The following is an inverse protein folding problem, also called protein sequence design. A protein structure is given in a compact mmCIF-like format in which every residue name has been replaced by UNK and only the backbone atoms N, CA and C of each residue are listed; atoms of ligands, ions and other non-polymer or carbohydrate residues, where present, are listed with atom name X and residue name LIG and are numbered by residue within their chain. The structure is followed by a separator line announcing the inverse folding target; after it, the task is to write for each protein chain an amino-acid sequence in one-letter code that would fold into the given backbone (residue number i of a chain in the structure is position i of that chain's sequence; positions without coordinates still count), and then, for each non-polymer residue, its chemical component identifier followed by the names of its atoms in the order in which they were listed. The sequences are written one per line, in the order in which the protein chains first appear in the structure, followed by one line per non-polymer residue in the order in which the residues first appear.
data_IF_093126162126
#
_entry.id   IF_093126162126
#
_cell.length_a   1.000
_cell.length_b   1.000
_cell.length_c   1.000
_cell.angle_alpha   90.00
_cell.angle_beta   90.00
_cell.angle_gamma   90.00
#
_symmetry.space_group_name_H-M   'P 1'
#
loop_
_entity.id
_entity.type
_entity.pdbx_description
1 polymer ?
#
# COMPACT_ATOMS: atom_id res chain seq x y z
N UNK A 1 -12.37 8.06 -24.73
CA UNK A 1 -10.67 8.93 -24.46
C UNK A 1 -10.20 9.10 -23.11
N UNK A 2 -11.55 9.97 -22.61
CA UNK A 2 -11.03 11.10 -21.77
C UNK A 2 -11.30 10.33 -20.05
N UNK A 3 -12.22 9.87 -20.22
CA UNK A 3 -12.29 8.96 -18.78
C UNK A 3 -11.06 7.91 -18.77
N UNK A 4 -11.27 6.82 -19.78
CA UNK A 4 -9.44 6.28 -19.49
C UNK A 4 -8.29 6.94 -18.98
N UNK A 5 -8.15 8.25 -20.15
CA UNK A 5 -6.55 8.28 -19.02
C UNK A 5 -6.85 9.00 -17.79
N UNK A 6 -8.20 9.63 -17.38
CA UNK A 6 -8.50 9.96 -15.86
C UNK A 6 -7.94 8.57 -14.83
N UNK A 7 -8.88 7.50 -15.68
CA UNK A 7 -8.26 6.25 -14.66
C UNK A 7 -7.07 5.98 -14.45
N UNK A 8 -5.99 5.83 -15.50
CA UNK A 8 -5.17 5.61 -15.62
C UNK A 8 -4.01 6.47 -14.71
N UNK A 9 -4.47 7.97 -15.16
CA UNK A 9 -3.76 9.08 -13.91
C UNK A 9 -4.03 8.84 -12.41
N UNK A 10 -4.98 8.27 -11.83
CA UNK A 10 -5.31 8.26 -10.66
C UNK A 10 -4.60 6.89 -9.94
N UNK A 11 -4.74 5.38 -11.41
CA UNK A 11 -3.68 4.31 -10.59
C UNK A 11 -2.40 4.61 -10.67
N UNK A 12 -1.67 5.48 -11.75
CA UNK A 12 -0.75 5.73 -11.46
C UNK A 12 -0.24 6.73 -10.53
N UNK A 13 -0.86 7.67 -9.89
CA UNK A 13 -0.84 8.39 -8.42
C UNK A 13 -0.85 7.85 -7.45
N UNK A 14 -1.72 6.41 -7.38
CA UNK A 14 -2.05 5.77 -6.10
C UNK A 14 -0.67 4.46 -6.08
N UNK A 15 0.04 4.08 -7.10
CA UNK A 15 0.95 3.06 -7.57
C UNK A 15 2.68 4.00 -6.84
N UNK A 16 2.43 5.24 -7.54
CA UNK A 16 3.43 6.28 -6.76
C UNK A 16 3.77 6.15 -5.62
N UNK A 17 2.19 7.27 -4.60
CA UNK A 17 2.42 7.24 -3.61
C UNK A 17 2.28 5.47 -2.41
N UNK A 18 2.10 4.71 -3.25
CA UNK A 18 2.23 3.51 -2.65
C UNK A 18 3.82 3.32 -2.17
N UNK A 19 4.50 3.68 -3.91
CA UNK A 19 5.95 3.29 -3.57
C UNK A 19 6.81 4.19 -3.38
N UNK A 20 6.40 5.36 -2.41
CA UNK A 20 6.80 6.18 -2.00
C UNK A 20 6.67 6.20 -0.34
N UNK A 21 5.31 5.60 0.15
CA UNK A 21 5.68 5.43 1.48
C UNK A 21 5.63 4.05 1.78
N UNK A 22 6.00 2.96 0.78
CA UNK A 22 6.33 1.38 1.20
C UNK A 22 8.04 1.41 1.08
N UNK A 23 8.60 0.84 2.10
CA UNK A 23 9.95 0.46 1.72
C UNK A 23 10.41 -0.69 0.82
N UNK A 24 11.38 -1.22 0.35
CA UNK A 24 11.58 -2.24 -0.30
C UNK A 24 11.43 -3.19 0.01
N UNK A 25 11.88 -3.84 1.24
CA UNK A 25 11.46 -4.87 2.31
C UNK A 25 9.64 -4.69 2.62
N UNK A 26 8.95 -3.86 2.63
CA UNK A 26 7.47 -3.98 2.80
C UNK A 26 6.82 -4.51 1.94
N UNK A 27 7.27 -4.06 0.71
CA UNK A 27 6.80 -4.24 -0.48
C UNK A 27 6.68 -5.22 -1.01
N UNK A 28 7.87 -6.61 -0.86
CA UNK A 28 8.64 -7.75 -0.91
C UNK A 28 7.68 -8.60 0.09
N UNK A 29 7.52 -8.39 1.66
CA UNK A 29 6.54 -9.25 2.34
C UNK A 29 5.27 -8.86 1.87
N UNK A 30 4.88 -7.48 1.66
CA UNK A 30 3.33 -7.44 0.96
C UNK A 30 3.03 -8.30 -0.11
N UNK A 31 3.97 -8.75 -0.94
CA UNK A 31 3.88 -9.55 -2.18
C UNK A 31 3.63 -10.82 -1.70
N UNK A 32 4.79 -11.30 -0.59
CA UNK A 32 4.87 -12.78 -0.40
C UNK A 32 3.36 -12.56 0.86
N UNK A 33 2.61 -12.02 1.30
CA UNK A 33 1.42 -12.14 1.75
C UNK A 33 0.26 -12.13 1.09
N UNK A 34 0.21 -11.37 -0.04
CA UNK A 34 -0.40 -11.54 -1.28
C UNK A 34 -1.07 -12.97 -1.18
N UNK A 35 0.28 -13.48 -1.85
CA UNK A 35 0.50 -15.08 -1.83
C UNK A 35 -0.60 -16.17 -1.14
N UNK A 36 -0.01 -15.87 0.31
CA UNK A 36 -0.81 -17.12 1.33
C UNK A 36 -2.26 -16.49 1.24
N UNK A 37 -2.52 -15.06 1.32
CA UNK A 37 -3.29 -14.71 1.98
C UNK A 37 -3.77 -13.33 1.47
N UNK A 38 -4.31 -13.11 0.03
CA UNK A 38 -4.69 -12.25 -0.07
C UNK A 38 -5.82 -10.69 0.35
N UNK A 39 -6.69 -11.27 0.93
CA UNK A 39 -7.52 -10.65 2.06
C UNK A 39 -6.81 -9.81 2.67
N UNK A 40 -5.91 -10.07 3.60
CA UNK A 40 -5.10 -9.56 4.27
C UNK A 40 -4.68 -8.84 3.65
N UNK A 41 -3.69 -9.02 2.83
CA UNK A 41 -2.94 -8.03 1.99
C UNK A 41 -3.59 -7.09 1.43
N UNK A 42 -4.93 -6.90 0.87
CA UNK A 42 -5.94 -6.14 0.30
C UNK A 42 -6.12 -4.77 1.67
N UNK A 43 -6.53 -5.94 2.90
CA UNK A 43 -6.35 -5.26 3.98
C UNK A 43 -5.59 -4.21 4.47
N UNK A 44 -4.35 -3.83 4.23
CA UNK A 44 -3.22 -3.13 4.57
C UNK A 44 -2.89 -2.43 3.44
N UNK A 45 -3.03 -2.71 2.29
CA UNK A 45 -2.73 -1.94 1.27
C UNK A 45 -4.14 -0.58 1.42
N UNK A 46 -5.17 -1.06 1.23
CA UNK A 46 -6.05 -0.34 1.89
C UNK A 46 -6.22 0.83 2.87
N UNK A 47 -5.36 0.16 4.29
CA UNK A 47 -4.99 0.68 5.36
C UNK A 47 -3.94 2.12 4.79
N UNK A 48 -3.23 1.51 4.17
CA UNK A 48 -2.05 2.30 4.05
C UNK A 48 -2.03 3.30 2.92
N UNK A 49 -3.11 3.14 2.34
CA UNK A 49 -3.60 4.22 1.10
C UNK A 49 -4.32 5.24 1.69
N UNK A 50 -5.10 5.01 2.65
CA UNK A 50 -5.56 6.09 3.57
C UNK A 50 -4.42 6.41 4.67
N UNK A 51 -3.57 6.21 4.97
CA UNK A 51 -2.96 6.81 5.92
C UNK A 51 -1.80 7.59 5.16
N UNK A 52 -1.86 7.53 3.70
CA UNK A 52 -0.70 7.93 3.21
C UNK A 52 -1.60 9.14 2.50
N UNK A 53 -2.89 8.78 2.02
CA UNK A 53 -3.88 10.39 1.51
C UNK A 53 -3.83 11.56 2.84
N UNK A 54 -4.35 10.39 4.05
CA UNK A 54 -4.33 11.45 5.19
C UNK A 54 -3.22 12.16 5.47
N UNK A 55 -1.89 12.16 5.30
CA UNK A 55 -0.53 12.38 5.64
C UNK A 55 -0.28 11.83 7.11
N UNK A 56 -0.85 10.99 7.68
CA UNK A 56 -0.46 10.10 8.56
C UNK A 56 0.80 9.35 8.64
N UNK A 57 1.22 9.07 7.65
CA UNK A 57 2.36 8.50 7.89
C UNK A 57 3.88 9.02 7.34
N UNK A 58 4.35 9.38 8.72
CA UNK A 58 5.33 10.38 9.60
C UNK A 58 6.70 9.45 8.43
N UNK A 59 6.48 8.57 7.26
CA UNK A 59 8.57 8.01 6.48
C UNK A 59 7.87 6.94 5.75
N UNK A 60 8.79 6.22 5.59
CA UNK A 60 8.37 5.01 4.50
C UNK A 60 7.72 3.81 5.97
N UNK A 61 7.10 3.40 5.79
CA UNK A 61 6.18 1.65 6.02
C UNK A 61 7.57 0.50 5.83
N UNK A 62 8.02 -0.10 6.69
CA UNK A 62 9.27 -1.12 7.45
C UNK A 62 7.83 -2.28 7.03
N UNK A 63 8.99 -3.11 6.97
CA UNK A 63 8.82 -4.79 6.99
C UNK A 63 7.70 -4.89 8.36
N UNK A 64 8.70 -4.53 9.24
CA UNK A 64 7.93 -4.58 10.55
C UNK A 64 7.23 -4.12 10.90
N UNK A 65 6.84 -2.57 10.42
CA UNK A 65 5.21 -1.83 10.61
C UNK A 65 3.94 -2.70 9.90
N UNK A 66 4.29 -3.40 8.72
CA UNK A 66 3.40 -4.19 8.01
C UNK A 66 3.04 -5.10 8.72
N UNK A 67 3.81 -5.98 9.04
CA UNK A 67 3.81 -6.80 10.16
C UNK A 67 2.71 -6.65 10.99
N UNK A 68 2.82 -5.25 12.08
CA UNK A 68 2.34 -5.17 12.88
C UNK A 68 0.79 -4.63 12.56
N UNK A 69 0.62 -4.20 11.82
CA UNK A 69 -0.46 -3.35 11.22
C UNK A 69 -1.32 -5.19 10.73
N UNK A 70 -0.57 -6.25 10.11
CA UNK A 70 -1.14 -7.32 10.14
C UNK A 70 -1.29 -8.02 11.20
N UNK A 71 -1.00 -8.03 12.31
CA UNK A 71 -1.47 -8.70 13.71
C UNK A 71 -2.44 -7.94 14.28
N UNK A 72 -2.67 -6.60 13.97
CA UNK A 72 -4.01 -6.26 14.44
C UNK A 72 -4.99 -5.96 13.63
N UNK A 73 -5.29 -6.86 12.60
CA UNK A 73 -6.29 -7.26 12.04
C UNK A 73 -6.48 -8.63 11.89
#
# INVERSE_FOLDING_TARGET
AEQESKREAEAQMRRDLLATVLDSAARERLSRIALVSPSRSSQIEGILLRMAQSGQLRGRVSEQQLIDLLEQV
#
